data_IF_159114992031
#
_entry.id   IF_159114992031
#
_cell.length_a   1.000
_cell.length_b   1.000
_cell.length_c   1.000
_cell.angle_alpha   90.00
_cell.angle_beta   90.00
_cell.angle_gamma   90.00
#
_symmetry.space_group_name_H-M   'P 1'
#
loop_
_entity.id
_entity.type
_entity.pdbx_description
1 polymer ?
#
# COMPACT_ATOMS: atom_id res chain seq x y z
N UNK A 1 5.02 29.53 11.37
CA UNK A 1 4.31 28.64 10.25
C UNK A 1 4.06 27.34 10.48
N UNK A 2 3.02 26.43 11.28
CA UNK A 2 3.16 25.52 11.03
C UNK A 2 2.71 24.40 9.80
N UNK A 3 3.46 23.63 9.40
CA UNK A 3 3.10 22.94 8.00
C UNK A 3 2.22 21.82 8.67
N UNK A 4 1.35 21.78 7.88
CA UNK A 4 -0.24 21.30 8.45
C UNK A 4 0.30 19.90 8.04
N UNK A 5 1.25 18.99 7.96
CA UNK A 5 2.10 17.60 8.18
C UNK A 5 1.15 16.65 8.07
N UNK A 6 -0.39 16.80 8.86
CA UNK A 6 -0.54 15.65 8.52
C UNK A 6 -2.01 15.28 7.66
N UNK A 7 -2.47 16.46 6.54
CA UNK A 7 -3.82 17.04 6.15
C UNK A 7 -3.31 16.90 4.51
N UNK A 8 -1.88 16.93 3.95
CA UNK A 8 -2.19 17.62 2.84
C UNK A 8 -0.67 16.07 2.51
N UNK A 9 -1.32 15.79 1.16
CA UNK A 9 -0.03 15.31 0.25
C UNK A 9 1.15 15.95 0.60
N UNK A 10 2.26 15.47 0.28
CA UNK A 10 3.40 16.39 -0.13
C UNK A 10 3.61 16.83 -1.75
N UNK A 11 3.90 17.64 -2.18
CA UNK A 11 4.27 18.13 -3.30
C UNK A 11 4.15 17.82 -4.76
N UNK A 12 2.39 17.56 -5.10
CA UNK A 12 1.94 17.44 -5.93
C UNK A 12 1.75 15.38 -6.20
N UNK A 13 2.46 14.98 -4.90
CA UNK A 13 3.01 13.72 -4.52
C UNK A 13 2.15 12.54 -5.86
N UNK A 14 2.80 11.49 -7.09
CA UNK A 14 1.54 11.02 -7.85
C UNK A 14 1.52 9.35 -7.25
N UNK A 15 0.12 8.58 -7.84
CA UNK A 15 0.21 7.64 -7.24
C UNK A 15 -0.03 6.75 -8.87
N UNK A 16 0.23 5.65 -8.63
CA UNK A 16 -0.76 4.70 -9.92
C UNK A 16 -1.37 3.47 -9.11
N UNK A 17 -2.30 2.84 -9.72
CA UNK A 17 -2.56 1.80 -9.37
C UNK A 17 -2.17 0.07 -9.87
N UNK A 18 -1.33 -0.51 -9.07
CA UNK A 18 -0.80 -1.93 -9.63
C UNK A 18 -1.88 -2.82 -10.08
N UNK A 19 -1.28 -4.30 -9.78
CA UNK A 19 -2.23 -5.47 -9.57
C UNK A 19 -2.84 -5.69 -8.72
N UNK A 20 -3.90 -7.13 -8.89
CA UNK A 20 -4.27 -7.08 -7.31
C UNK A 20 -3.47 -8.49 -6.48
N UNK A 21 -3.45 -8.49 -5.73
CA UNK A 21 -2.68 -9.44 -4.52
C UNK A 21 -3.37 -10.34 -3.71
N UNK A 22 -2.63 -10.76 -2.63
CA UNK A 22 -3.27 -11.76 -2.04
C UNK A 22 -2.03 -11.21 -0.23
N UNK A 23 -2.27 -11.18 0.80
CA UNK A 23 -1.60 -11.22 1.84
C UNK A 23 -1.77 -12.63 2.54
N UNK A 24 -0.99 -13.58 2.35
CA UNK A 24 -0.53 -15.36 2.74
C UNK A 24 0.15 -15.40 4.30
N UNK A 25 -0.45 -15.79 4.75
CA UNK A 25 0.62 -16.65 5.85
C UNK A 25 1.01 -18.14 5.83
N UNK A 26 2.17 -18.34 5.51
CA UNK A 26 2.79 -19.70 4.76
C UNK A 26 4.18 -20.37 5.25
N UNK A 27 4.64 -21.17 5.04
CA UNK A 27 6.25 -21.76 5.07
C UNK A 27 6.42 -21.03 4.07
N UNK A 28 8.09 -21.52 4.29
CA UNK A 28 9.06 -20.87 2.79
C UNK A 28 9.08 -21.38 1.67
N UNK A 29 8.04 -22.35 1.33
CA UNK A 29 8.32 -22.65 -0.31
C UNK A 29 7.38 -22.11 -0.96
N UNK A 30 6.41 -21.65 -0.56
CA UNK A 30 5.01 -21.21 -1.29
C UNK A 30 5.21 -20.02 -1.42
N UNK A 31 6.07 -18.71 -1.10
CA UNK A 31 6.36 -17.46 -1.27
C UNK A 31 6.78 -16.69 -3.19
N UNK A 32 6.58 -18.03 -3.83
CA UNK A 32 7.06 -17.68 -5.64
C UNK A 32 6.43 -16.46 -5.94
N UNK A 33 6.83 -15.75 -6.37
CA UNK A 33 6.72 -14.26 -7.01
C UNK A 33 6.04 -13.02 -5.94
N UNK A 34 6.25 -13.43 -4.58
CA UNK A 34 5.69 -12.02 -4.06
C UNK A 34 6.40 -10.58 -4.39
N UNK A 35 5.85 -10.01 -4.09
CA UNK A 35 6.09 -8.21 -3.98
C UNK A 35 6.93 -8.09 -2.66
N UNK A 36 6.32 -8.80 -1.67
CA UNK A 36 6.96 -8.65 -0.07
C UNK A 36 6.78 -9.96 0.52
N UNK A 37 8.12 -10.23 1.36
CA UNK A 37 7.90 -11.13 2.27
C UNK A 37 8.27 -10.88 3.39
N UNK A 38 7.82 -11.39 4.55
CA UNK A 38 8.25 -10.77 6.21
C UNK A 38 8.30 -12.06 6.91
N UNK A 39 9.16 -12.43 7.72
CA UNK A 39 9.47 -13.38 8.42
C UNK A 39 8.97 -12.77 9.17
N UNK A 40 7.96 -13.66 10.20
CA UNK A 40 7.49 -13.37 11.85
C UNK A 40 8.06 -13.89 12.53
N UNK A 41 8.80 -13.37 13.52
CA UNK A 41 9.33 -13.85 14.35
C UNK A 41 8.85 -14.42 15.29
N UNK A 42 8.01 -14.54 15.67
CA UNK A 42 6.92 -15.26 16.70
C UNK A 42 6.53 -16.55 16.25
N UNK A 43 5.74 -16.44 14.98
CA UNK A 43 4.91 -17.68 14.76
C UNK A 43 5.85 -18.54 13.31
N UNK A 44 7.41 -17.74 13.80
CA UNK A 44 8.10 -18.10 11.97
C UNK A 44 7.57 -18.16 11.04
N UNK A 45 6.24 -17.96 10.80
CA UNK A 45 5.42 -18.43 9.68
C UNK A 45 6.13 -16.80 7.88
N UNK A 46 5.74 -17.31 7.19
CA UNK A 46 6.32 -16.26 6.27
C UNK A 46 5.01 -15.69 5.54
N UNK A 47 4.51 -13.88 5.95
CA UNK A 47 3.72 -12.94 5.02
C UNK A 47 4.07 -12.81 3.87
N UNK A 48 3.18 -13.09 3.06
CA UNK A 48 3.88 -12.95 1.70
C UNK A 48 2.97 -12.52 0.98
N UNK A 49 3.15 -11.64 -0.25
CA UNK A 49 1.97 -10.61 -0.83
C UNK A 49 2.08 -11.34 -1.68
N UNK A 50 1.49 -12.05 -3.12
CA UNK A 50 1.44 -12.91 -4.01
C UNK A 50 0.36 -12.33 -5.07
N UNK A 51 0.58 -12.47 -6.31
CA UNK A 51 -0.41 -12.49 -7.16
C UNK A 51 -1.69 -13.03 -7.36
N UNK A 52 -1.32 -14.55 -6.60
CA UNK A 52 -2.27 -15.54 -6.80
C UNK A 52 -2.65 -15.92 -5.06
N UNK A 53 -3.57 -15.90 -4.80
CA UNK A 53 -4.17 -16.71 -3.25
C UNK A 53 -3.58 -18.29 -3.64
N UNK A 54 -2.54 -18.96 -2.71
CA UNK A 54 -2.21 -20.04 -2.11
C UNK A 54 -2.55 -20.77 -1.52
N UNK A 55 -2.44 -21.86 -0.99
CA UNK A 55 -2.76 -22.80 0.06
C UNK A 55 -2.46 -22.38 1.39
N UNK A 56 -3.40 -21.76 2.35
CA UNK A 56 -3.22 -21.09 3.37
C UNK A 56 -4.13 -20.01 3.61
N UNK A 57 -3.74 -19.41 5.03
CA UNK A 57 -4.89 -18.06 5.40
C UNK A 57 -4.58 -17.39 4.71
N UNK A 58 -5.56 -16.57 3.82
CA UNK A 58 -4.69 -15.59 2.77
C UNK A 58 -5.90 -14.25 3.15
N UNK A 59 -4.92 -12.76 3.35
CA UNK A 59 -6.69 -12.06 3.14
C UNK A 59 -6.41 -11.14 1.50
N UNK A 60 -7.64 -11.09 0.99
CA UNK A 60 -7.41 -10.11 -0.26
C UNK A 60 -9.03 -10.61 -1.08
N UNK A 61 -9.37 -10.35 -2.25
CA UNK A 61 -8.15 -9.86 -2.66
C UNK A 61 -7.82 -8.08 -3.00
N UNK A 62 -6.39 -7.45 -2.68
CA UNK A 62 -5.90 -6.45 -2.30
C UNK A 62 -5.22 -5.96 -3.38
N UNK A 63 -6.10 -4.52 -3.96
CA UNK A 63 -5.13 -4.00 -4.77
C UNK A 63 -4.43 -2.69 -4.55
N UNK A 64 -2.97 -2.89 -5.22
CA UNK A 64 -1.68 -1.98 -5.08
C UNK A 64 -1.78 -0.70 -5.51
N UNK A 65 -1.36 -0.23 -4.47
CA UNK A 65 -1.33 1.65 -4.75
C UNK A 65 0.02 2.15 -4.63
N UNK A 66 0.83 2.06 -5.74
CA UNK A 66 2.15 2.77 -5.98
C UNK A 66 2.27 3.78 -5.57
N UNK A 67 3.49 4.50 -4.60
CA UNK A 67 3.29 5.88 -4.89
C UNK A 67 4.15 6.63 -5.65
N UNK A 68 4.64 7.56 -6.60
CA UNK A 68 5.91 7.88 -7.16
C UNK A 68 7.25 8.49 -5.65
N UNK A 69 8.76 8.34 -6.37
CA UNK A 69 9.62 7.96 -5.32
C UNK A 69 9.04 8.89 -4.24
N UNK A 70 9.64 9.33 -3.23
CA UNK A 70 9.68 10.16 -2.05
C UNK A 70 11.10 10.37 -1.48
N UNK A 71 11.32 11.37 -1.40
CA UNK A 71 12.95 11.45 -0.91
C UNK A 71 12.88 11.26 0.51
N UNK A 72 14.37 10.42 1.40
CA UNK A 72 13.82 10.07 2.34
C UNK A 72 14.42 10.97 3.47
N UNK A 73 14.00 12.22 3.32
CA UNK A 73 13.50 13.68 4.18
C UNK A 73 12.41 13.78 4.40
N UNK A 74 11.55 13.25 3.66
CA UNK A 74 10.29 13.37 4.05
C UNK A 74 9.24 12.80 5.03
N UNK A 75 8.72 13.44 6.14
CA UNK A 75 8.30 13.52 7.26
C UNK A 75 6.55 13.68 7.25
N UNK A 76 5.89 12.50 7.15
CA UNK A 76 4.63 13.22 7.80
C UNK A 76 3.49 12.40 6.43
N UNK A 77 4.43 12.24 5.37
CA UNK A 77 4.06 11.77 4.13
C UNK A 77 2.66 10.39 4.53
N UNK A 78 2.97 9.23 5.28
CA UNK A 78 2.24 8.13 5.31
C UNK A 78 1.16 8.32 6.27
N UNK A 79 1.91 9.47 7.48
CA UNK A 79 0.71 9.89 8.64
C UNK A 79 -0.33 10.47 7.23
N UNK A 80 -0.43 11.03 6.40
CA UNK A 80 -1.33 12.09 6.07
C UNK A 80 -2.37 10.97 5.19
N UNK A 81 -1.66 9.75 4.16
CA UNK A 81 -2.45 9.05 3.82
C UNK A 81 -2.92 8.23 4.41
N UNK A 82 -2.73 7.70 5.37
CA UNK A 82 -3.32 6.43 6.03
C UNK A 82 -4.02 7.58 7.05
N UNK A 83 -4.12 8.54 7.64
CA UNK A 83 -5.32 9.37 8.50
C UNK A 83 -6.37 9.40 7.30
N UNK A 84 -5.95 9.70 6.01
CA UNK A 84 -6.97 10.05 4.48
C UNK A 84 -8.14 8.92 4.46
N UNK A 85 -7.44 7.81 4.48
CA UNK A 85 -8.01 6.29 4.30
C UNK A 85 -8.76 6.20 5.29
N UNK A 86 -7.97 6.37 6.47
CA UNK A 86 -8.58 6.02 8.19
C UNK A 86 -10.31 6.51 8.22
N UNK A 87 -9.95 7.99 7.75
CA UNK A 87 -10.98 8.63 7.92
C UNK A 87 -12.45 7.94 6.81
N UNK A 88 -12.18 7.60 6.16
CA UNK A 88 -13.50 7.13 4.68
C UNK A 88 -13.81 5.23 5.47
N UNK A 89 -12.78 5.08 6.23
CA UNK A 89 -12.73 3.81 7.11
C UNK A 89 -12.16 2.37 6.04
N UNK A 90 -11.15 2.72 5.35
CA UNK A 90 -10.33 1.90 4.36
C UNK A 90 -9.57 1.32 5.38
N UNK A 91 -8.84 0.00 5.65
CA UNK A 91 -7.67 -0.64 5.47
C UNK A 91 -6.90 -0.30 4.80
N UNK A 92 -5.59 -0.24 5.35
CA UNK A 92 -4.33 -0.25 4.74
C UNK A 92 -3.27 -1.54 5.49
N UNK A 93 -2.59 -1.97 3.83
CA UNK A 93 -1.68 -2.88 4.73
C UNK A 93 0.09 -2.09 4.04
N UNK A 94 0.59 -1.33 5.11
CA UNK A 94 1.86 -0.67 4.36
C UNK A 94 3.05 -1.35 4.10
N UNK A 95 3.81 -1.33 2.73
CA UNK A 95 4.48 -1.47 2.45
C UNK A 95 6.10 -0.58 2.02
N UNK A 96 7.37 -0.94 2.45
CA UNK A 96 8.20 0.60 1.91
C UNK A 96 9.60 -0.68 0.86
N UNK A 97 10.04 0.11 -0.47
CA UNK A 97 11.35 -0.67 -0.95
C UNK A 97 12.16 0.44 -0.43
N UNK A 98 13.15 0.69 -1.18
CA UNK A 98 14.20 1.10 -1.45
C UNK A 98 13.52 2.94 -1.73
N UNK A 99 12.99 3.26 -2.48
CA UNK A 99 12.76 4.14 -3.31
C UNK A 99 11.38 4.76 -3.00
N UNK A 100 10.20 4.12 -2.58
CA UNK A 100 8.67 4.07 -2.66
C UNK A 100 7.96 3.58 -1.56
N UNK A 101 7.14 3.61 -1.55
CA UNK A 101 5.97 3.40 -0.58
C UNK A 101 4.94 2.76 -1.45
N UNK A 102 4.20 1.55 -1.02
CA UNK A 102 3.17 0.81 -1.24
C UNK A 102 2.12 0.86 -0.17
N UNK A 103 1.12 0.80 -0.95
CA UNK A 103 -0.39 0.30 -0.06
C UNK A 103 -0.93 -0.39 -0.63
N UNK A 104 -1.40 -1.38 0.49
CA UNK A 104 -2.51 -2.40 -0.46
C UNK A 104 -3.78 -2.11 0.45
N UNK A 105 -4.87 -2.02 -0.29
CA UNK A 105 -5.94 -1.68 0.03
C UNK A 105 -7.40 -3.05 -0.41
N UNK A 106 -8.49 -3.13 0.24
CA UNK A 106 -9.31 -4.04 -0.14
C UNK A 106 -9.83 -3.60 -2.22
N UNK A 107 -9.93 -4.42 -2.49
CA UNK A 107 -10.43 -4.20 -4.02
C UNK A 107 -11.37 -3.37 -4.27
N UNK A 108 -12.51 -4.01 -2.91
CA UNK A 108 -13.78 -3.29 -3.62
C UNK A 108 -13.57 -1.54 -2.91
N UNK A 109 -12.49 -1.37 -2.19
CA UNK A 109 -12.51 0.04 -2.00
C UNK A 109 -11.50 1.13 -2.67
N UNK A 110 -11.22 0.32 -4.06
CA UNK A 110 -10.10 0.96 -4.69
C UNK A 110 -10.00 2.49 -4.96
N UNK A 111 -12.11 3.02 -5.58
CA UNK A 111 -12.55 3.96 -5.87
C UNK A 111 -12.64 4.82 -5.15
N UNK A 112 -12.86 4.68 -3.47
CA UNK A 112 -12.84 5.33 -2.21
C UNK A 112 -11.62 6.12 -1.95
N UNK A 113 -10.51 4.92 -2.07
CA UNK A 113 -9.34 5.30 -1.75
C UNK A 113 -8.52 6.21 -2.94
N UNK A 114 -8.53 6.06 -4.01
CA UNK A 114 -8.04 7.53 -4.99
C UNK A 114 -9.06 8.25 -4.57
N UNK A 115 -10.67 8.27 -4.38
CA UNK A 115 -11.07 9.92 -4.18
C UNK A 115 -10.50 10.51 -2.51
N UNK A 116 -10.10 9.32 -2.06
CA UNK A 116 -9.76 10.13 -0.45
C UNK A 116 -7.76 10.60 -0.50
N UNK A 117 -7.57 10.00 -1.69
CA UNK A 117 -6.08 10.65 -1.96
C UNK A 117 -5.50 12.23 -2.53
N UNK A 118 -6.82 11.69 -3.31
CA UNK A 118 -7.07 13.21 -4.38
C UNK A 118 -7.72 14.24 -3.83
N UNK A 119 -8.27 14.12 -2.30
CA UNK A 119 -8.92 15.06 -1.81
C UNK A 119 -7.76 15.73 -0.38
N UNK A 120 -6.83 15.30 -0.30
CA UNK A 120 -5.67 15.66 0.34
C UNK A 120 -4.52 15.72 -0.29
N UNK A 121 -4.77 16.18 -2.26
CA UNK A 121 -3.84 16.67 -3.07
C UNK A 121 -2.83 15.66 -3.71
N UNK A 122 -3.09 14.56 -3.35
CA UNK A 122 -1.87 13.50 -3.95
C UNK A 122 -2.65 12.84 -5.59
N UNK A 123 -1.74 12.87 -6.83
CA UNK A 123 -2.25 13.17 -7.99
C UNK A 123 -2.54 11.23 -8.45
N UNK A 124 -3.43 11.35 -9.40
CA UNK A 124 -3.56 9.74 -9.55
C UNK A 124 -3.33 9.73 -10.91
N UNK A 125 -2.32 9.06 -11.44
CA UNK A 125 -1.54 9.19 -12.72
C UNK A 125 -2.04 7.40 -14.19
N UNK A 126 -3.10 6.96 -13.31
CA UNK A 126 -3.80 5.94 -13.73
C UNK A 126 -3.29 4.36 -13.33
N UNK A 127 -3.35 3.14 -14.39
CA UNK A 127 -3.07 2.21 -14.14
C UNK A 127 -1.05 1.83 -14.26
N UNK A 128 -0.41 1.03 -13.92
CA UNK A 128 0.74 0.43 -14.03
C UNK A 128 0.24 0.10 -15.58
N UNK A 129 1.28 0.37 -16.74
CA UNK A 129 1.39 -0.61 -17.68
C UNK A 129 2.38 -1.24 -17.79
N UNK A 130 1.52 -2.69 -18.07
CA UNK A 130 2.66 -3.66 -17.67
C UNK A 130 3.78 -3.86 -19.14
#
# INVERSE_FOLDING_TARGET
MTFDVLTRCPQDLGFKLGKTYYLCAVREEECRNAIAVIRDPETNLLSCVVPEKIDGECLGPLRLIVFDPVEPDVVGFIAAVSRALALKGIPILAYSDYNRDYLLVPEENVGKAVEALEEIGCSFHGEIES
#
